data_IF_260739713552
#
_entry.id   IF_260739713552
#
_cell.length_a   1.000
_cell.length_b   1.000
_cell.length_c   1.000
_cell.angle_alpha   90.00
_cell.angle_beta   90.00
_cell.angle_gamma   90.00
#
_symmetry.space_group_name_H-M   'P 1'
#
loop_
_entity.id
_entity.type
_entity.pdbx_description
1 polymer ?
#
# COMPACT_ATOMS: atom_id res chain seq x y z
N UNK A 1 4.57 5.30 4.20
CA UNK A 1 3.60 4.17 5.59
C UNK A 1 3.97 2.48 5.42
N UNK A 2 4.49 2.51 6.36
CA UNK A 2 4.88 0.72 6.88
C UNK A 2 4.10 -0.23 6.82
N UNK A 3 3.55 -0.91 6.01
CA UNK A 3 2.34 -1.90 5.83
C UNK A 3 2.81 -3.38 6.85
N UNK A 4 2.22 -2.76 7.37
CA UNK A 4 1.99 -4.23 8.90
C UNK A 4 1.28 -5.16 8.75
N UNK A 5 0.52 -4.59 7.68
CA UNK A 5 -0.83 -6.48 7.52
C UNK A 5 -0.63 -7.15 7.06
N UNK A 6 0.16 -7.29 6.04
CA UNK A 6 1.45 -8.66 5.74
C UNK A 6 2.44 -9.21 6.33
N UNK A 7 2.49 -8.82 7.40
CA UNK A 7 3.79 -9.52 8.04
C UNK A 7 3.29 -11.29 7.65
N UNK A 8 4.28 -11.52 7.33
CA UNK A 8 5.07 -13.35 7.09
C UNK A 8 5.63 -13.96 7.73
N UNK A 9 5.72 -14.96 7.82
CA UNK A 9 7.07 -16.11 8.35
C UNK A 9 6.70 -17.33 7.09
N UNK A 10 7.49 -17.93 7.32
CA UNK A 10 7.82 -19.38 6.84
C UNK A 10 6.43 -19.99 7.40
N UNK A 11 6.04 -20.32 8.82
CA UNK A 11 5.36 -20.86 9.20
C UNK A 11 3.58 -20.24 9.06
N UNK A 12 3.72 -19.11 8.95
CA UNK A 12 2.51 -17.80 9.06
C UNK A 12 2.53 -17.09 8.05
N UNK A 13 2.16 -17.47 7.11
CA UNK A 13 2.23 -16.06 5.67
C UNK A 13 0.77 -15.44 5.81
N UNK A 14 0.58 -14.70 6.41
CA UNK A 14 -0.60 -13.80 6.13
C UNK A 14 -0.73 -13.22 7.50
N UNK A 15 -0.29 -11.98 7.99
CA UNK A 15 -0.75 -12.17 9.65
C UNK A 15 -0.88 -10.43 9.46
N UNK A 16 -1.63 -9.39 10.60
CA UNK A 16 -1.57 -8.28 11.05
C UNK A 16 -0.66 -8.15 12.52
N UNK A 17 0.69 -7.43 12.35
CA UNK A 17 1.54 -7.55 13.52
C UNK A 17 1.42 -6.25 14.43
N UNK A 18 1.33 -6.45 15.66
CA UNK A 18 1.07 -5.41 16.58
C UNK A 18 1.99 -5.66 17.60
N UNK A 19 2.14 -4.46 18.42
CA UNK A 19 2.81 -4.58 19.60
C UNK A 19 1.87 -3.53 20.45
N UNK A 20 1.65 -4.87 21.62
CA UNK A 20 0.78 -4.01 23.10
C UNK A 20 1.11 -2.63 23.45
N UNK A 21 0.61 -2.14 24.65
CA UNK A 21 1.27 -1.04 24.98
C UNK A 21 2.27 -1.45 26.92
N UNK A 22 2.38 -2.96 26.70
CA UNK A 22 2.89 -3.46 27.58
C UNK A 22 4.44 -3.78 26.82
N UNK A 23 4.72 -3.32 25.63
CA UNK A 23 5.64 -3.75 24.80
C UNK A 23 5.91 -5.63 24.11
N UNK A 24 4.88 -6.20 24.56
CA UNK A 24 4.41 -7.89 23.93
C UNK A 24 4.10 -7.62 22.69
N UNK A 25 4.26 -8.79 21.44
CA UNK A 25 4.12 -8.58 19.99
C UNK A 25 2.87 -9.28 19.96
N UNK A 26 2.19 -9.08 19.08
CA UNK A 26 0.91 -10.37 18.66
C UNK A 26 0.75 -10.04 17.26
N UNK A 27 -0.09 -11.13 16.80
CA UNK A 27 -0.42 -11.10 15.27
C UNK A 27 -1.68 -11.68 15.24
N UNK A 28 -2.84 -11.23 14.62
CA UNK A 28 -4.41 -11.18 13.99
C UNK A 28 -4.24 -11.36 12.61
N UNK A 29 -5.39 -12.13 12.60
CA UNK A 29 -5.49 -12.63 10.96
C UNK A 29 -6.06 -11.60 10.05
N UNK A 30 -5.64 -11.60 9.02
CA UNK A 30 -6.15 -10.65 7.84
C UNK A 30 -7.48 -10.42 7.67
N UNK A 31 -8.19 -11.62 7.52
CA UNK A 31 -9.47 -11.16 7.04
C UNK A 31 -10.54 -11.13 8.98
N UNK A 32 -10.10 -11.00 9.51
CA UNK A 32 -11.14 -11.13 11.13
C UNK A 32 -9.90 -10.29 12.00
N UNK A 33 -10.32 -9.74 12.90
CA UNK A 33 -10.37 -9.97 14.66
C UNK A 33 -10.01 -7.64 14.77
N UNK A 34 -10.47 -8.06 15.80
CA UNK A 34 -10.01 -6.77 16.48
C UNK A 34 -8.90 -6.03 17.30
N UNK A 35 -7.92 -5.36 16.80
CA UNK A 35 -6.76 -4.77 17.52
C UNK A 35 -6.96 -4.80 18.97
N UNK A 36 -5.98 -5.58 19.98
CA UNK A 36 -6.28 -5.70 21.48
C UNK A 36 -6.53 -3.88 21.46
N UNK A 37 -7.20 -3.72 22.75
CA UNK A 37 -7.07 -2.26 23.58
C UNK A 37 -5.50 -1.67 23.62
N UNK A 38 -5.35 -0.28 23.14
CA UNK A 38 -4.04 0.04 23.28
C UNK A 38 -2.98 -0.24 22.52
N UNK A 39 -3.46 -1.24 21.87
CA UNK A 39 -2.24 -1.90 20.96
C UNK A 39 -2.14 -0.84 19.39
N UNK A 40 -1.08 -1.50 19.11
CA UNK A 40 -0.81 -0.38 17.84
C UNK A 40 0.10 -1.48 16.80
N UNK A 41 -0.29 -1.31 16.05
CA UNK A 41 0.24 -2.16 14.68
C UNK A 41 1.64 -1.61 14.58
N UNK A 42 2.56 -2.71 14.26
CA UNK A 42 4.14 -2.56 14.51
C UNK A 42 4.85 -4.09 13.03
N UNK A 43 5.78 -3.24 12.30
CA UNK A 43 7.06 -4.14 12.22
C UNK A 43 7.43 -4.84 13.30
N UNK A 44 7.50 -6.17 13.13
CA UNK A 44 8.43 -7.05 14.02
C UNK A 44 8.97 -7.75 13.16
N UNK A 45 10.55 -8.11 14.02
CA UNK A 45 11.43 -8.68 13.46
C UNK A 45 11.11 -10.00 13.43
N UNK A 46 12.22 -10.80 12.64
CA UNK A 46 11.64 -11.72 12.13
C UNK A 46 10.01 -12.51 11.00
N UNK A 47 9.15 -11.30 10.68
CA UNK A 47 8.62 -11.27 9.70
C UNK A 47 9.36 -10.38 8.95
N UNK A 48 8.50 -10.94 7.20
CA UNK A 48 8.69 -10.06 6.05
C UNK A 48 7.52 -10.06 5.86
N UNK A 49 8.07 -8.88 5.37
CA UNK A 49 6.65 -7.46 4.31
C UNK A 49 6.39 -7.20 2.88
N UNK A 50 6.07 -7.94 2.59
CA UNK A 50 6.33 -8.09 0.83
C UNK A 50 5.89 -6.61 -0.06
N UNK A 51 4.96 -6.00 0.76
CA UNK A 51 4.61 -4.76 0.10
C UNK A 51 5.48 -3.93 0.58
N UNK A 52 6.29 -4.11 1.37
CA UNK A 52 7.07 -3.12 1.79
C UNK A 52 7.95 -2.28 0.31
N UNK A 53 8.40 -3.04 -1.01
CA UNK A 53 9.30 -3.24 -2.10
C UNK A 53 8.06 -3.68 -3.12
N UNK A 54 7.15 -4.80 -2.77
CA UNK A 54 6.53 -4.90 -3.92
C UNK A 54 7.10 -5.18 -5.23
N UNK A 55 7.08 -4.69 -6.78
CA UNK A 55 7.71 -4.83 -7.64
C UNK A 55 7.99 -3.60 -7.96
N UNK A 56 8.01 -2.82 -6.80
CA UNK A 56 9.05 -1.30 -6.90
C UNK A 56 8.19 -0.85 -8.08
N UNK A 57 7.09 -0.31 -8.48
CA UNK A 57 6.24 0.13 -9.22
C UNK A 57 6.77 1.36 -9.39
N UNK A 58 6.56 2.17 -8.06
CA UNK A 58 7.15 3.54 -7.75
C UNK A 58 8.26 4.24 -8.58
N UNK A 59 9.55 3.40 -8.85
CA UNK A 59 10.72 3.59 -9.16
C UNK A 59 10.88 3.25 -11.09
N UNK A 60 9.93 2.19 -11.18
CA UNK A 60 10.29 1.33 -12.48
C UNK A 60 8.77 1.58 -13.84
N UNK A 61 8.09 2.35 -12.80
CA UNK A 61 6.85 2.89 -13.72
C UNK A 61 6.63 2.87 -15.31
N UNK A 62 8.00 4.00 -15.21
CA UNK A 62 8.11 4.16 -17.03
C UNK A 62 8.90 3.15 -17.77
N UNK A 63 9.68 2.07 -17.42
CA UNK A 63 10.52 1.08 -17.84
C UNK A 63 8.55 -0.11 -18.16
N UNK A 64 7.96 -0.46 -16.68
CA UNK A 64 6.78 -1.32 -16.85
C UNK A 64 6.15 -1.06 -18.41
N UNK A 65 5.71 0.51 -17.94
CA UNK A 65 4.44 0.70 -18.96
C UNK A 65 5.10 0.67 -20.85
N UNK A 66 6.60 1.08 -20.60
CA UNK A 66 6.96 0.28 -22.18
C UNK A 66 6.72 -0.18 -22.21
N UNK A 67 7.32 -1.15 -21.52
CA UNK A 67 7.07 -2.95 -22.06
C UNK A 67 5.21 -3.37 -21.69
N UNK A 68 4.57 -2.91 -21.13
CA UNK A 68 3.02 -2.59 -21.59
C UNK A 68 2.77 -2.50 -22.66
N UNK A 69 3.24 -1.75 -23.06
CA UNK A 69 3.21 -0.87 -24.45
C UNK A 69 3.34 -1.91 -25.71
N UNK A 70 5.31 -2.61 -25.39
CA UNK A 70 5.35 -3.43 -26.43
C UNK A 70 4.54 -4.74 -26.52
N UNK A 71 3.80 -5.10 -25.29
CA UNK A 71 2.83 -6.27 -25.37
C UNK A 71 1.80 -6.09 -25.80
N UNK A 72 1.09 -4.72 -26.07
CA UNK A 72 0.35 -4.31 -26.68
C UNK A 72 -0.99 -4.49 -26.19
N UNK A 73 -1.18 -3.77 -24.15
CA UNK A 73 -2.21 -3.44 -23.55
C UNK A 73 -2.07 -1.82 -24.01
N UNK A 74 -3.72 -2.17 -24.14
CA UNK A 74 -4.97 -0.88 -24.45
C UNK A 74 -5.36 -0.53 -22.94
N UNK A 75 -5.12 -1.01 -21.99
CA UNK A 75 -5.87 -0.50 -20.82
C UNK A 75 -4.63 -1.09 -19.51
N UNK A 76 -5.01 -0.44 -18.69
CA UNK A 76 -3.96 -0.58 -17.64
C UNK A 76 -4.47 -0.42 -15.88
N UNK A 77 -4.79 -1.76 -15.30
CA UNK A 77 -5.83 -1.16 -14.01
C UNK A 77 -5.10 -1.39 -12.96
N UNK A 78 -4.81 -0.30 -12.51
CA UNK A 78 -4.08 -0.16 -11.09
C UNK A 78 -5.03 1.15 -9.76
N UNK A 79 -4.37 0.92 -8.88
CA UNK A 79 -4.93 1.29 -7.75
C UNK A 79 -4.18 2.49 -7.12
N UNK A 80 -5.26 3.77 -6.75
CA UNK A 80 -4.63 4.59 -5.67
C UNK A 80 -4.04 4.44 -4.60
N UNK A 81 -2.86 4.33 -3.91
CA UNK A 81 -2.75 4.19 -2.43
C UNK A 81 -3.02 5.64 -1.85
N UNK A 82 -4.09 5.46 -1.03
CA UNK A 82 -4.71 6.03 0.34
C UNK A 82 -3.71 7.30 0.46
N UNK A 83 -2.39 6.42 1.50
CA UNK A 83 -1.51 6.76 2.61
C UNK A 83 -0.16 7.46 1.42
N UNK A 84 -0.44 7.33 0.13
CA UNK A 84 0.73 8.14 -0.39
C UNK A 84 0.08 9.76 -0.44
N UNK A 85 -0.89 10.08 -0.60
CA UNK A 85 -1.66 10.97 -1.33
C UNK A 85 -2.34 11.75 0.07
N UNK A 86 -2.85 10.95 1.71
CA UNK A 86 -3.00 11.36 2.44
C UNK A 86 -2.45 10.69 3.67
N UNK A 87 -1.35 10.80 4.14
CA UNK A 87 -0.58 9.52 4.94
C UNK A 87 -1.31 9.32 5.93
N UNK A 88 -1.78 9.97 6.88
CA UNK A 88 -3.17 9.92 7.92
C UNK A 88 -4.39 9.66 7.66
N UNK A 89 -4.43 9.98 6.52
CA UNK A 89 -6.07 9.68 6.13
C UNK A 89 -7.34 10.98 6.02
N UNK A 90 -6.68 12.03 7.85
CA UNK A 90 -6.88 13.27 7.92
C UNK A 90 -6.35 14.18 8.30
N UNK A 91 -4.87 14.38 6.93
CA UNK A 91 -4.71 15.38 6.80
C UNK A 91 -5.32 16.39 6.11
N UNK A 92 -4.91 17.78 6.49
CA UNK A 92 -6.10 19.20 5.77
C UNK A 92 -5.26 19.12 4.49
N UNK A 93 -3.65 18.66 3.62
CA UNK A 93 -3.54 18.75 2.56
C UNK A 93 -3.05 17.45 1.83
N UNK A 94 -3.28 17.42 0.81
CA UNK A 94 -2.28 16.06 0.40
C UNK A 94 -1.28 16.35 0.33
N UNK A 95 -0.60 15.33 0.04
CA UNK A 95 0.65 15.17 -0.39
C UNK A 95 1.21 15.15 -1.49
N UNK A 96 1.89 16.20 -2.19
CA UNK A 96 1.87 16.61 -3.66
C UNK A 96 2.85 16.01 -4.37
N UNK A 97 3.54 15.47 -3.90
CA UNK A 97 4.66 14.08 -4.14
C UNK A 97 3.91 13.02 -4.82
N UNK A 98 2.90 12.41 -3.48
CA UNK A 98 2.25 11.78 -4.24
C UNK A 98 1.05 11.69 -5.31
N UNK A 99 0.31 13.09 -5.67
CA UNK A 99 -0.24 13.55 -6.35
C UNK A 99 0.70 13.64 -7.85
N UNK A 100 2.05 13.81 -7.84
CA UNK A 100 2.50 14.46 -9.08
C UNK A 100 3.65 12.87 -9.31
N UNK A 101 3.51 11.78 -8.68
CA UNK A 101 3.71 10.50 -9.29
C UNK A 101 2.14 10.24 -9.83
N UNK A 102 1.65 10.50 -9.01
CA UNK A 102 0.28 9.70 -10.06
C UNK A 102 0.05 10.35 -11.62
N UNK A 103 0.02 11.59 -11.34
CA UNK A 103 -0.16 12.04 -12.47
C UNK A 103 1.04 11.94 -13.48
N UNK A 104 2.46 11.94 -13.43
CA UNK A 104 3.20 11.20 -14.09
C UNK A 104 3.20 10.02 -14.88
N UNK A 105 2.79 8.89 -14.02
CA UNK A 105 2.30 7.81 -14.30
C UNK A 105 1.02 7.58 -15.40
N UNK A 106 -0.14 8.28 -15.31
CA UNK A 106 -1.09 8.70 -15.99
C UNK A 106 -0.65 9.26 -17.62
N UNK A 107 0.43 10.65 -17.66
CA UNK A 107 0.88 10.92 -18.35
C UNK A 107 1.74 9.75 -19.25
N UNK A 108 2.22 9.05 -19.01
CA UNK A 108 3.36 8.11 -19.40
C UNK A 108 2.37 6.81 -20.27
N UNK A 109 1.26 6.76 -19.73
CA UNK A 109 0.08 5.29 -20.13
C UNK A 109 -0.21 5.49 -21.55
N UNK A 110 -0.71 7.29 -20.98
CA UNK A 110 -1.36 8.10 -22.39
C UNK A 110 -0.42 7.92 -23.53
N UNK A 111 1.17 8.32 -23.13
CA UNK A 111 1.62 8.30 -24.23
C UNK A 111 2.07 7.70 -25.61
N UNK A 112 1.67 6.13 -24.26
CA UNK A 112 1.70 5.12 -25.28
C UNK A 112 0.25 4.24 -25.75
N UNK A 113 -0.32 5.17 -25.25
CA UNK A 113 -2.11 5.07 -25.64
C UNK A 113 -2.99 3.88 -24.76
N UNK A 114 -2.03 4.05 -24.18
CA UNK A 114 -3.37 2.68 -22.97
C UNK A 114 -4.28 3.86 -21.63
N UNK A 115 -5.06 3.00 -21.81
CA UNK A 115 -6.01 3.97 -21.20
C UNK A 115 -5.55 3.19 -19.33
N UNK A 116 -5.67 4.27 -18.58
CA UNK A 116 -5.44 3.95 -16.76
C UNK A 116 -7.20 3.50 -16.30
N UNK A 117 -7.59 2.53 -15.81
CA UNK A 117 -8.65 2.39 -15.02
C UNK A 117 -8.17 2.23 -13.79
N UNK A 118 -8.92 3.11 -12.60
CA UNK A 118 -8.25 3.72 -11.10
C UNK A 118 -9.42 2.76 -10.59
N UNK A 119 -8.65 2.27 -9.57
CA UNK A 119 -9.30 2.02 -8.54
C UNK A 119 -9.26 2.87 -7.46
N UNK A 120 -10.06 3.74 -6.93
CA UNK A 120 -9.86 4.76 -6.17
C UNK A 120 -9.47 4.15 -4.67
N UNK A 121 -10.27 3.06 -3.79
CA UNK A 121 -9.38 3.17 -2.75
C UNK A 121 -9.40 1.10 -2.59
N UNK A 122 -8.77 0.42 -2.45
CA UNK A 122 -8.27 -0.63 -2.57
C UNK A 122 -7.57 -1.78 -1.29
N UNK A 123 -8.25 -1.58 -0.15
CA UNK A 123 -8.08 -2.21 1.03
C UNK A 123 -6.21 -1.76 1.55
N UNK A 124 -5.96 -0.07 0.99
CA UNK A 124 -4.49 0.22 2.12
C UNK A 124 -4.84 1.78 2.50
N UNK A 125 -5.85 1.07 3.23
CA UNK A 125 -6.55 2.38 4.38
C UNK A 125 -5.12 3.03 4.99
N UNK A 126 -4.86 4.46 5.49
CA UNK A 126 -3.96 5.32 5.88
C UNK A 126 -4.22 4.60 7.78
N UNK A 127 -3.20 4.09 8.49
CA UNK A 127 -2.58 3.46 9.77
C UNK A 127 -3.59 4.09 10.94
N UNK A 128 -3.47 5.50 10.78
CA UNK A 128 -4.12 6.64 11.59
C UNK A 128 -5.86 6.12 11.60
N UNK A 129 -6.26 5.21 10.38
CA UNK A 129 -7.85 5.32 10.24
C UNK A 129 -7.80 4.58 10.84
N UNK A 130 -7.57 2.93 10.48
CA UNK A 130 -7.62 2.10 11.23
C UNK A 130 -7.46 1.49 12.61
N UNK A 131 -6.41 2.52 13.36
CA UNK A 131 -6.42 2.62 14.86
C UNK A 131 -7.45 3.13 15.39
N UNK A 132 -8.18 4.28 15.03
CA UNK A 132 -8.84 5.17 15.30
C UNK A 132 -10.22 5.48 15.41
N UNK A 133 -10.75 4.50 14.64
CA UNK A 133 -12.14 4.21 13.83
C UNK A 133 -12.72 3.21 14.03
#
# INVERSE_FOLDING_TARGET
MTDVTTGATKDTPRYGTYRNADGTTGKMSMFGGTLPEGAEYACLDGYFYPNHIGTDFYHHYKEDIALFAQIGFKMFRMSISWPRIYPNGNDEKPNQEGLDFYRSVFEELHKYGIEPLVTISHYDDPLYMEEKL
#
